data_IF_093980752348
#
_entry.id   IF_093980752348
#
_cell.length_a   1.000
_cell.length_b   1.000
_cell.length_c   1.000
_cell.angle_alpha   90.00
_cell.angle_beta   90.00
_cell.angle_gamma   90.00
#
_symmetry.space_group_name_H-M   'P 1'
#
loop_
_entity.id
_entity.type
_entity.pdbx_description
1 polymer ?
#
# COMPACT_ATOMS: atom_id res chain seq x y z
N UNK A 1 33.29 25.26 -10.32
CA UNK A 1 33.74 26.47 -9.44
C UNK A 1 32.48 26.01 -8.47
N UNK A 2 32.74 25.39 -7.14
CA UNK A 2 32.03 25.00 -6.29
C UNK A 2 32.30 24.94 -4.78
N UNK A 3 32.78 26.08 -4.41
CA UNK A 3 33.35 26.83 -2.87
C UNK A 3 32.76 28.01 -1.74
N UNK A 4 31.49 28.59 -2.87
CA UNK A 4 31.60 30.08 -2.36
C UNK A 4 30.26 30.46 -1.57
N UNK A 5 29.26 29.10 -1.81
CA UNK A 5 28.12 29.12 -0.80
C UNK A 5 27.90 28.96 0.28
N UNK A 6 28.93 28.19 0.69
CA UNK A 6 28.85 27.14 2.12
C UNK A 6 29.05 28.02 2.83
N UNK A 7 29.61 29.41 3.28
CA UNK A 7 29.73 30.13 4.32
C UNK A 7 28.39 30.95 5.06
N UNK A 8 28.12 31.35 4.15
CA UNK A 8 26.26 32.08 4.34
C UNK A 8 25.68 30.98 5.33
N UNK A 9 25.40 29.89 5.01
CA UNK A 9 24.35 29.15 5.71
C UNK A 9 24.99 28.82 6.98
N UNK A 10 26.05 29.03 7.65
CA UNK A 10 26.62 28.47 9.06
C UNK A 10 25.91 29.01 9.87
N UNK A 11 25.34 28.19 10.81
CA UNK A 11 25.06 28.50 12.10
C UNK A 11 25.71 28.89 12.99
N UNK A 12 25.94 30.59 12.83
CA UNK A 12 26.65 31.05 13.37
C UNK A 12 25.81 31.51 14.94
N UNK A 13 24.57 31.90 15.04
CA UNK A 13 23.85 32.14 16.29
C UNK A 13 23.15 31.50 17.25
N UNK A 14 23.37 31.54 18.40
CA UNK A 14 22.61 30.43 19.21
C UNK A 14 21.28 30.91 19.96
N UNK A 15 20.54 30.64 19.77
CA UNK A 15 18.49 31.25 20.14
C UNK A 15 18.54 30.14 21.19
N UNK A 16 18.11 30.24 22.37
CA UNK A 16 17.67 29.91 23.38
C UNK A 16 16.43 30.61 24.21
N UNK A 17 15.35 29.43 23.95
CA UNK A 17 14.05 29.92 24.49
C UNK A 17 13.10 28.78 25.48
N UNK A 18 12.49 29.12 26.31
CA UNK A 18 11.60 27.99 27.22
C UNK A 18 10.70 27.71 26.47
N UNK A 19 10.10 26.90 26.25
CA UNK A 19 8.59 26.32 25.68
C UNK A 19 7.99 24.85 27.07
N UNK A 20 6.39 25.34 26.58
CA UNK A 20 5.68 24.34 27.31
C UNK A 20 6.03 23.00 27.22
N UNK A 21 5.40 22.07 27.73
CA UNK A 21 5.66 20.53 27.76
C UNK A 21 4.57 20.31 26.48
N UNK A 22 3.72 20.64 26.49
CA UNK A 22 2.61 20.76 25.48
C UNK A 22 2.98 20.68 24.11
N UNK A 23 3.65 21.89 24.06
CA UNK A 23 4.34 22.61 22.82
C UNK A 23 5.64 21.57 22.35
N UNK A 24 6.76 20.48 23.48
CA UNK A 24 7.76 20.08 23.42
C UNK A 24 7.04 18.67 22.87
N UNK A 25 5.75 18.24 23.29
CA UNK A 25 5.16 16.98 23.02
C UNK A 25 4.51 17.33 21.40
N UNK A 26 3.94 18.50 21.21
CA UNK A 26 3.45 18.58 19.79
C UNK A 26 5.17 18.22 18.51
N UNK A 27 5.85 19.46 19.06
CA UNK A 27 6.90 19.07 18.00
C UNK A 27 7.46 17.81 17.74
N UNK A 28 7.92 17.20 18.95
CA UNK A 28 8.37 16.00 18.76
C UNK A 28 7.43 15.06 18.33
N UNK A 29 6.41 14.90 18.08
CA UNK A 29 5.29 13.85 17.54
C UNK A 29 5.37 14.57 15.63
N UNK A 30 5.60 15.73 15.32
CA UNK A 30 5.31 16.13 14.15
C UNK A 30 7.20 15.96 13.60
N UNK A 31 8.29 15.64 14.13
CA UNK A 31 9.17 15.60 13.83
C UNK A 31 9.52 14.16 12.89
N UNK A 32 8.81 12.87 13.26
CA UNK A 32 8.72 11.58 12.63
C UNK A 32 8.13 11.98 11.35
N UNK A 33 7.41 12.50 11.12
CA UNK A 33 6.14 12.97 10.23
C UNK A 33 6.79 13.84 9.05
N UNK A 34 8.17 14.55 9.26
CA UNK A 34 8.47 15.52 8.26
C UNK A 34 9.53 15.56 7.63
N UNK A 35 8.99 15.61 6.68
CA UNK A 35 10.51 15.10 5.41
C UNK A 35 11.73 15.59 5.72
N UNK A 36 12.85 14.91 5.67
CA UNK A 36 14.10 15.49 5.66
C UNK A 36 14.88 16.39 7.31
N UNK A 37 13.44 16.10 8.31
CA UNK A 37 14.04 16.43 9.51
C UNK A 37 14.57 15.56 10.77
N UNK A 38 15.24 15.75 11.06
CA UNK A 38 15.60 14.78 12.36
C UNK A 38 15.83 14.63 13.87
N UNK A 39 15.91 16.38 13.95
CA UNK A 39 15.19 16.80 15.63
C UNK A 39 14.42 18.17 14.96
N UNK A 40 13.92 18.09 16.42
CA UNK A 40 12.66 19.27 16.75
C UNK A 40 13.40 20.76 16.60
N UNK A 41 15.05 20.63 17.03
CA UNK A 41 15.66 21.98 16.65
C UNK A 41 15.65 22.13 15.25
N UNK A 42 15.78 21.19 14.43
CA UNK A 42 16.03 21.22 12.68
C UNK A 42 14.11 21.16 12.21
N UNK A 43 13.43 21.04 12.74
CA UNK A 43 11.88 21.33 12.68
C UNK A 43 11.54 23.13 13.02
N UNK A 44 11.80 22.95 14.19
CA UNK A 44 12.25 24.55 14.76
C UNK A 44 12.49 25.60 13.80
N UNK A 45 13.94 25.49 13.07
CA UNK A 45 14.75 26.34 12.30
C UNK A 45 13.78 26.72 11.13
N UNK A 46 13.24 25.56 10.55
CA UNK A 46 12.50 25.47 9.06
C UNK A 46 11.49 25.81 9.71
N UNK A 47 10.97 26.28 10.28
CA UNK A 47 9.63 27.13 10.70
C UNK A 47 10.27 28.21 10.76
N UNK A 48 11.14 28.67 11.12
CA UNK A 48 11.28 29.95 11.34
C UNK A 48 11.57 30.84 9.83
N UNK A 49 12.91 29.80 9.44
CA UNK A 49 13.31 30.52 8.78
C UNK A 49 12.55 30.70 6.96
N UNK A 50 11.86 29.59 6.81
CA UNK A 50 11.08 29.38 5.63
C UNK A 50 9.45 29.20 5.69
N UNK A 51 9.16 29.33 7.04
CA UNK A 51 7.39 29.33 6.97
C UNK A 51 6.64 28.04 6.91
N UNK A 52 7.71 27.44 6.04
CA UNK A 52 6.48 25.90 5.16
C UNK A 52 6.99 24.66 6.08
N UNK A 53 6.33 23.76 6.72
CA UNK A 53 6.76 21.91 6.93
C UNK A 53 6.08 21.47 6.09
N UNK A 54 6.32 20.63 5.26
CA UNK A 54 6.17 19.58 4.33
C UNK A 54 5.45 18.28 5.27
N UNK A 55 4.66 18.24 6.09
CA UNK A 55 4.64 16.70 6.44
C UNK A 55 3.94 15.71 5.22
N UNK A 56 4.58 14.73 5.13
CA UNK A 56 4.17 13.66 4.54
C UNK A 56 3.10 12.85 5.33
N UNK A 57 1.80 12.73 4.96
CA UNK A 57 1.09 11.73 6.26
C UNK A 57 0.69 10.80 5.05
N UNK A 58 0.57 9.69 5.44
CA UNK A 58 0.20 7.76 5.45
C UNK A 58 -0.92 7.68 5.48
N UNK A 59 -1.80 7.69 4.88
CA UNK A 59 -3.27 6.97 5.79
C UNK A 59 -3.16 5.33 5.33
N UNK A 60 -2.88 4.73 6.29
CA UNK A 60 -3.08 2.97 6.48
C UNK A 60 -4.31 2.24 6.51
N UNK A 61 -5.48 3.25 6.59
CA UNK A 61 -6.68 2.63 6.79
C UNK A 61 -7.26 1.60 6.14
N UNK A 62 -6.51 1.19 4.31
CA UNK A 62 -7.39 0.57 3.58
C UNK A 62 -5.94 -0.32 3.19
N UNK A 63 -4.44 -0.25 3.95
CA UNK A 63 -3.93 -1.16 3.17
C UNK A 63 -3.74 -2.73 3.32
N UNK A 64 -4.33 -2.96 4.45
CA UNK A 64 -4.80 -4.46 4.35
C UNK A 64 -5.87 -4.93 3.00
N UNK A 65 -7.06 -4.04 2.93
CA UNK A 65 -7.69 -3.85 2.07
C UNK A 65 -7.05 -4.32 0.37
N UNK A 66 -6.19 -2.98 -0.13
CA UNK A 66 -5.24 -3.45 -1.18
C UNK A 66 -4.67 -4.76 -1.11
N UNK A 67 -3.63 -5.15 -0.10
CA UNK A 67 -3.04 -6.20 -0.02
C UNK A 67 -3.86 -7.62 -0.28
N UNK A 68 -5.16 -7.33 0.30
CA UNK A 68 -5.85 -8.67 0.10
C UNK A 68 -6.34 -8.65 -1.22
N UNK A 69 -6.62 -7.61 -2.09
CA UNK A 69 -6.92 -7.10 -3.34
C UNK A 69 -5.97 -7.45 -4.42
N UNK A 70 -4.89 -7.54 -3.90
CA UNK A 70 -3.59 -7.42 -4.86
C UNK A 70 -3.06 -9.29 -4.72
N UNK A 71 -3.74 -9.99 -3.59
CA UNK A 71 -3.23 -11.29 -3.49
C UNK A 71 -4.19 -12.30 -4.61
N UNK A 72 -5.98 -11.96 -4.25
CA UNK A 72 -6.93 -12.72 -4.59
C UNK A 72 -6.83 -13.11 -6.50
N UNK A 73 -6.20 -12.19 -7.26
CA UNK A 73 -5.94 -12.12 -8.83
C UNK A 73 -4.61 -13.10 -9.10
N UNK A 74 -3.60 -13.47 -8.01
CA UNK A 74 -2.87 -14.16 -8.33
C UNK A 74 -3.50 -15.60 -7.95
N UNK A 75 -4.71 -16.14 -7.33
CA UNK A 75 -5.05 -17.16 -6.95
C UNK A 75 -5.68 -17.15 -8.55
N UNK A 76 -6.63 -16.18 -8.73
CA UNK A 76 -7.49 -16.63 -9.96
C UNK A 76 -6.89 -16.89 -10.98
N UNK A 77 -5.14 -16.49 -11.34
CA UNK A 77 -4.40 -16.75 -12.20
C UNK A 77 -4.38 -17.96 -12.38
N UNK A 78 -3.71 -18.65 -10.63
CA UNK A 78 -3.38 -19.91 -10.84
C UNK A 78 -4.50 -21.13 -11.15
N UNK A 79 -5.79 -21.13 -10.66
CA UNK A 79 -6.79 -21.50 -11.27
C UNK A 79 -6.64 -21.28 -12.57
N UNK A 80 -6.50 -20.28 -13.62
CA UNK A 80 -7.22 -20.43 -14.61
C UNK A 80 -5.84 -21.12 -15.75
N UNK A 81 -4.63 -21.18 -14.78
CA UNK A 81 -3.71 -22.06 -15.25
C UNK A 81 -3.65 -23.36 -15.47
N UNK A 82 -4.50 -24.15 -14.07
CA UNK A 82 -4.83 -25.16 -13.60
C UNK A 82 -5.77 -25.84 -14.69
N UNK A 83 -7.07 -25.30 -15.17
CA UNK A 83 -8.08 -24.84 -16.01
C UNK A 83 -8.13 -25.43 -17.23
N UNK A 84 -6.54 -24.58 -17.71
CA UNK A 84 -6.43 -24.75 -19.02
C UNK A 84 -5.67 -26.08 -19.37
N UNK A 85 -5.19 -26.33 -18.01
CA UNK A 85 -4.53 -27.56 -18.34
C UNK A 85 -5.42 -29.25 -18.22
N UNK A 86 -6.04 -28.64 -17.61
CA UNK A 86 -7.46 -30.19 -17.59
C UNK A 86 -8.05 -30.29 -19.04
N UNK A 87 -8.67 -28.63 -19.12
CA UNK A 87 -8.94 -28.84 -20.59
C UNK A 87 -7.84 -29.23 -21.64
N UNK A 88 -7.20 -29.25 -21.65
CA UNK A 88 -6.07 -29.60 -22.72
C UNK A 88 -5.81 -31.41 -22.72
N UNK A 89 -5.96 -31.59 -21.30
CA UNK A 89 -5.96 -32.98 -20.93
C UNK A 89 -7.09 -33.53 -21.65
N UNK A 90 -8.69 -33.22 -21.45
CA UNK A 90 -9.54 -33.79 -21.82
C UNK A 90 -9.84 -33.91 -23.32
N UNK A 91 -9.30 -32.59 -23.72
CA UNK A 91 -9.34 -32.75 -25.68
C UNK A 91 -8.38 -33.75 -25.96
N UNK A 92 -7.50 -34.42 -25.39
CA UNK A 92 -6.91 -35.62 -25.78
C UNK A 92 -7.25 -36.90 -24.68
N UNK A 93 -8.37 -37.19 -24.06
CA UNK A 93 -8.26 -38.17 -23.67
C UNK A 93 -9.45 -39.22 -24.49
N UNK A 94 -8.93 -40.20 -24.44
CA UNK A 94 -9.49 -41.30 -25.32
C UNK A 94 -10.17 -41.96 -24.84
N UNK A 95 -10.56 -42.29 -23.33
CA UNK A 95 -11.53 -43.33 -22.20
C UNK A 95 -12.85 -42.49 -21.92
N UNK A 96 -13.70 -43.03 -22.34
CA UNK A 96 -14.97 -42.28 -21.58
C UNK A 96 -15.09 -41.45 -20.16
N UNK A 97 -14.18 -42.57 -19.23
CA UNK A 97 -13.97 -42.37 -18.03
C UNK A 97 -13.11 -41.22 -17.94
N UNK A 98 -12.30 -41.12 -18.43
CA UNK A 98 -11.26 -40.17 -18.15
C UNK A 98 -11.80 -39.26 -19.04
N UNK A 99 -12.36 -38.69 -19.70
CA UNK A 99 -13.14 -37.80 -20.01
C UNK A 99 -14.42 -37.48 -19.05
N UNK A 100 -14.84 -38.04 -18.28
CA UNK A 100 -15.80 -38.01 -17.01
C UNK A 100 -14.93 -37.45 -16.01
N UNK A 101 -13.89 -37.80 -15.79
CA UNK A 101 -13.41 -37.50 -14.60
C UNK A 101 -12.61 -36.14 -14.80
N UNK A 102 -12.22 -35.53 -15.26
CA UNK A 102 -11.37 -34.35 -16.30
C UNK A 102 -12.85 -33.48 -16.05
N UNK A 103 -13.93 -33.73 -16.68
CA UNK A 103 -14.99 -32.95 -16.98
C UNK A 103 -15.29 -32.06 -14.88
N UNK A 104 -15.63 -33.62 -14.28
CA UNK A 104 -15.62 -32.99 -12.70
C UNK A 104 -14.45 -32.00 -12.22
N UNK A 105 -13.56 -32.15 -12.41
CA UNK A 105 -12.38 -31.12 -12.31
C UNK A 105 -12.49 -30.12 -13.03
N UNK A 106 -13.13 -29.62 -14.37
CA UNK A 106 -13.25 -28.91 -14.67
C UNK A 106 -14.20 -27.73 -14.26
N UNK A 107 -15.66 -28.51 -13.81
CA UNK A 107 -16.42 -28.13 -13.39
C UNK A 107 -16.30 -27.68 -11.86
N UNK A 108 -15.32 -28.38 -10.76
CA UNK A 108 -14.58 -27.99 -10.06
C UNK A 108 -13.95 -26.42 -9.51
N UNK A 109 -12.99 -26.79 -10.75
CA UNK A 109 -12.33 -25.45 -11.14
C UNK A 109 -12.78 -24.27 -11.47
N UNK A 110 -13.95 -24.13 -12.13
CA UNK A 110 -14.85 -23.26 -12.71
C UNK A 110 -15.42 -22.37 -10.69
N UNK A 111 -16.23 -23.50 -10.48
CA UNK A 111 -16.60 -23.02 -9.03
C UNK A 111 -15.35 -22.61 -8.13
N UNK A 112 -14.48 -22.69 -7.94
CA UNK A 112 -13.27 -22.05 -7.12
C UNK A 112 -12.94 -20.81 -7.94
N UNK A 113 -13.07 -20.78 -9.21
CA UNK A 113 -12.97 -19.43 -9.83
C UNK A 113 -14.57 -18.40 -9.74
N UNK A 114 -14.98 -18.70 -9.40
CA UNK A 114 -16.36 -17.32 -9.09
C UNK A 114 -17.09 -17.52 -7.62
N UNK A 115 -16.02 -18.50 -6.43
CA UNK A 115 -16.28 -18.14 -5.32
C UNK A 115 -14.81 -17.05 -5.05
N UNK A 116 -13.83 -17.43 -5.58
CA UNK A 116 -12.98 -16.21 -6.12
C UNK A 116 -13.22 -14.68 -6.22
N UNK A 117 -14.05 -14.83 -7.69
CA UNK A 117 -14.51 -13.51 -8.27
C UNK A 117 -15.48 -12.79 -7.37
N UNK A 118 -16.11 -13.66 -6.56
CA UNK A 118 -17.17 -13.07 -5.41
C UNK A 118 -16.28 -12.25 -4.38
N UNK A 119 -15.12 -12.72 -3.65
CA UNK A 119 -14.47 -12.61 -2.93
C UNK A 119 -14.00 -11.12 -3.17
N UNK A 120 -13.22 -10.93 -4.52
CA UNK A 120 -12.84 -9.52 -5.23
C UNK A 120 -13.78 -8.93 -5.45
N UNK A 121 -15.26 -9.15 -6.11
CA UNK A 121 -16.65 -8.21 -5.73
C UNK A 121 -16.82 -7.60 -4.19
N UNK A 122 -16.46 -8.34 -3.62
CA UNK A 122 -16.82 -8.19 -1.35
C UNK A 122 -15.90 -7.30 -1.35
N UNK A 123 -14.76 -7.23 -1.74
CA UNK A 123 -13.17 -6.42 -1.34
C UNK A 123 -13.42 -5.56 -1.88
N UNK A 124 -13.85 -5.00 -3.88
CA UNK A 124 -13.66 -4.16 -4.32
C UNK A 124 -15.12 -3.04 -3.38
N UNK A 125 -16.08 -3.25 -3.00
CA UNK A 125 -17.22 -2.91 -2.43
C UNK A 125 -16.70 -2.08 -1.42
N UNK A 126 -15.98 -3.11 -0.41
CA UNK A 126 -15.40 -2.50 0.73
C UNK A 126 -14.66 -1.37 0.75
N UNK A 127 -13.70 -1.10 -0.36
CA UNK A 127 -12.78 -0.10 -0.71
C UNK A 127 -14.12 0.86 -1.01
N UNK A 128 -14.45 0.72 -2.28
CA UNK A 128 -15.40 1.93 -2.96
C UNK A 128 -16.65 2.34 -1.74
N UNK A 129 -17.02 1.80 -0.43
CA UNK A 129 -17.31 2.83 1.06
C UNK A 129 -16.77 3.82 1.30
N UNK A 130 -15.31 3.80 1.57
CA UNK A 130 -14.17 4.46 2.14
C UNK A 130 -14.12 5.44 1.08
N UNK A 131 -13.83 5.61 -0.32
CA UNK A 131 -13.88 6.47 -1.29
C UNK A 131 -14.69 7.08 -2.06
N UNK A 132 -16.48 6.83 -1.63
CA UNK A 132 -17.23 7.41 -2.27
C UNK A 132 -17.63 8.66 -0.75
N UNK A 133 -17.26 10.13 -1.47
CA UNK A 133 -17.73 10.75 0.05
C UNK A 133 -19.21 11.10 0.41
N UNK A 134 -19.23 10.92 1.49
CA UNK A 134 -21.10 11.30 1.92
C UNK A 134 -21.85 12.65 1.72
#
# INVERSE_FOLDING_TARGET
MDGKESRSKRLTHRIDFRISAELHGRLSALVPRTRGIKSVSQLLRKILEEGKVTIETYDSTQDKALEELARIPKEIHAIGINLNQVTRRFHTEKTAEGRLFQALEIVRFFQQADLRLTQVITTIAKISEGWLPK
#
